data_IF_711374766555
#
_entry.id   IF_711374766555
#
_cell.length_a   1.000
_cell.length_b   1.000
_cell.length_c   1.000
_cell.angle_alpha   90.00
_cell.angle_beta   90.00
_cell.angle_gamma   90.00
#
_symmetry.space_group_name_H-M   'P 1'
#
loop_
_entity.id
_entity.type
_entity.pdbx_description
1 polymer ?
#
# COMPACT_ATOMS: atom_id res chain seq x y z
N UNK A 1 -25.79 4.64 7.40
CA UNK A 1 -25.77 3.38 5.92
C UNK A 1 -24.10 3.62 6.01
N UNK A 2 -23.71 2.29 5.58
CA UNK A 2 -22.18 2.28 5.19
C UNK A 2 -21.84 2.44 4.13
N UNK A 3 -20.32 3.33 4.08
CA UNK A 3 -20.13 4.02 2.42
C UNK A 3 -19.37 3.37 1.71
N UNK A 4 -19.64 2.18 1.64
CA UNK A 4 -19.56 1.17 0.42
C UNK A 4 -20.73 1.04 -0.41
N UNK A 5 -21.72 1.02 1.13
CA UNK A 5 -22.98 0.59 0.91
C UNK A 5 -24.05 1.87 -0.35
N UNK A 6 -23.57 3.32 0.67
CA UNK A 6 -24.31 4.41 0.18
C UNK A 6 -23.66 4.77 -1.17
N UNK A 7 -22.16 4.41 -2.05
CA UNK A 7 -21.77 4.48 -2.84
C UNK A 7 -22.31 3.59 -3.79
N UNK A 8 -22.47 1.90 -3.93
CA UNK A 8 -23.14 1.58 -5.07
C UNK A 8 -24.38 2.11 -4.84
N UNK A 9 -25.25 2.12 -4.22
CA UNK A 9 -26.88 2.69 -4.25
C UNK A 9 -26.63 3.89 -4.84
N UNK A 10 -25.60 4.83 -5.21
CA UNK A 10 -25.78 6.14 -5.38
C UNK A 10 -25.47 5.87 -6.77
N UNK A 11 -24.73 4.89 -7.28
CA UNK A 11 -24.58 4.74 -8.74
C UNK A 11 -25.15 4.55 -9.96
N UNK A 12 -26.35 3.99 -9.14
CA UNK A 12 -27.71 2.98 -9.78
C UNK A 12 -27.31 2.78 -10.85
N UNK A 13 -26.60 1.74 -10.66
CA UNK A 13 -25.75 0.51 -12.32
C UNK A 13 -25.17 1.22 -12.96
N UNK A 14 -24.44 2.47 -13.07
CA UNK A 14 -24.01 3.54 -14.33
C UNK A 14 -22.46 3.76 -13.56
N UNK A 15 -21.44 3.37 -13.97
CA UNK A 15 -20.24 3.04 -14.03
C UNK A 15 -19.29 4.13 -14.82
N UNK A 16 -20.11 5.03 -15.05
CA UNK A 16 -19.31 6.14 -15.57
C UNK A 16 -18.54 7.53 -14.14
N UNK A 17 -17.50 8.21 -15.02
CA UNK A 17 -17.12 8.93 -14.61
C UNK A 17 -17.72 10.09 -13.39
N UNK A 18 -18.91 10.45 -14.23
CA UNK A 18 -19.88 11.22 -13.41
C UNK A 18 -20.93 10.78 -12.25
N UNK A 19 -20.92 9.45 -12.96
CA UNK A 19 -22.17 9.02 -11.70
C UNK A 19 -20.87 8.68 -10.45
N UNK A 20 -19.60 8.30 -10.63
CA UNK A 20 -18.95 7.78 -9.44
C UNK A 20 -18.38 9.16 -8.98
N UNK A 21 -18.55 10.33 -9.58
CA UNK A 21 -18.11 11.83 -8.96
C UNK A 21 -19.23 11.71 -7.62
N UNK A 22 -20.70 11.62 -8.31
CA UNK A 22 -22.03 12.02 -7.78
C UNK A 22 -21.87 11.07 -6.27
N UNK A 23 -21.45 9.60 -6.82
CA UNK A 23 -21.17 8.90 -5.99
C UNK A 23 -20.57 8.96 -4.40
N UNK A 24 -19.32 9.28 -5.02
CA UNK A 24 -18.13 9.93 -3.53
C UNK A 24 -18.20 11.27 -2.87
N UNK A 25 -19.20 12.50 -3.94
CA UNK A 25 -20.11 13.86 -3.15
C UNK A 25 -21.10 12.96 -2.36
N UNK A 26 -21.95 11.87 -2.75
CA UNK A 26 -22.74 11.69 -1.75
C UNK A 26 -22.20 10.97 -0.23
N UNK A 27 -21.31 10.00 -0.61
CA UNK A 27 -20.06 9.67 0.40
C UNK A 27 -19.79 10.50 1.19
N UNK A 28 -19.16 11.75 0.93
CA UNK A 28 -18.68 13.14 1.42
C UNK A 28 -20.03 13.52 2.31
N UNK A 29 -20.79 13.75 1.44
CA UNK A 29 -21.59 15.04 2.28
C UNK A 29 -22.72 13.88 3.05
N UNK A 30 -22.33 12.68 3.55
CA UNK A 30 -23.29 11.63 4.42
C UNK A 30 -21.95 11.51 5.46
N UNK A 31 -20.78 11.08 5.12
CA UNK A 31 -19.84 11.64 6.19
C UNK A 31 -19.29 12.87 7.24
N UNK A 32 -19.37 13.58 6.32
CA UNK A 32 -19.27 14.96 7.26
C UNK A 32 -20.75 15.22 8.32
N UNK A 33 -21.64 14.54 7.92
CA UNK A 33 -23.21 14.62 8.31
C UNK A 33 -22.92 13.92 9.93
N UNK A 34 -21.99 12.49 9.69
CA UNK A 34 -22.20 12.06 10.42
C UNK A 34 -20.82 12.27 12.10
N UNK A 35 -20.32 12.74 11.27
CA UNK A 35 -18.38 13.21 12.20
C UNK A 35 -18.58 14.24 12.43
N UNK A 36 -19.15 15.60 11.33
CA UNK A 36 -18.57 16.97 11.66
C UNK A 36 -17.39 17.04 10.45
N UNK A 37 -16.79 17.86 10.91
CA UNK A 37 -15.59 18.76 9.95
C UNK A 37 -14.77 18.28 10.68
N UNK A 38 -13.61 17.93 10.00
CA UNK A 38 -12.22 17.71 10.51
C UNK A 38 -11.27 18.42 9.64
N UNK A 39 -10.35 19.74 10.53
CA UNK A 39 -9.61 20.29 9.52
C UNK A 39 -8.40 20.26 9.96
N UNK A 40 -8.12 19.27 10.77
CA UNK A 40 -6.79 18.99 11.07
C UNK A 40 -6.59 17.55 11.64
N UNK A 41 -5.09 17.40 11.36
CA UNK A 41 -4.41 15.86 11.45
C UNK A 41 -4.61 15.34 12.55
N UNK A 42 -4.57 16.47 13.82
CA UNK A 42 -4.95 15.68 15.33
C UNK A 42 -6.76 15.51 15.32
N UNK A 43 -7.26 15.82 14.61
CA UNK A 43 -8.89 15.36 14.16
C UNK A 43 -8.83 14.15 13.99
N UNK A 44 -8.65 14.12 12.74
CA UNK A 44 -8.05 12.37 11.73
C UNK A 44 -7.37 11.52 12.77
N UNK A 45 -6.63 11.86 13.67
CA UNK A 45 -6.19 10.88 14.61
C UNK A 45 -7.02 10.34 15.74
N UNK A 46 -7.80 11.34 16.46
CA UNK A 46 -8.63 11.43 17.43
C UNK A 46 -9.94 10.44 16.88
N UNK A 47 -10.42 10.71 15.70
CA UNK A 47 -11.76 9.83 15.07
C UNK A 47 -10.83 8.90 14.62
N UNK A 48 -10.05 8.20 14.12
CA UNK A 48 -9.69 7.15 13.79
C UNK A 48 -8.84 5.74 14.62
N UNK A 49 -7.91 6.37 15.83
CA UNK A 49 -7.27 5.88 16.75
C UNK A 49 -7.66 6.39 18.03
N UNK A 50 -8.73 7.10 17.98
CA UNK A 50 -8.93 7.81 19.98
C UNK A 50 -7.62 8.72 20.24
N UNK A 51 -7.51 8.81 21.64
CA UNK A 51 -6.90 9.41 22.39
C UNK A 51 -5.87 9.24 23.02
N UNK A 52 -5.49 7.86 23.02
CA UNK A 52 -4.20 6.83 23.54
C UNK A 52 -3.97 6.11 22.92
N UNK A 53 -3.49 6.51 21.63
CA UNK A 53 -2.56 6.08 20.57
C UNK A 53 -1.38 5.46 20.67
N UNK A 54 -1.10 4.44 21.82
CA UNK A 54 -0.22 3.94 22.63
C UNK A 54 -0.21 2.61 21.89
N UNK A 55 -1.45 2.24 21.71
CA UNK A 55 -1.70 0.20 20.86
C UNK A 55 -2.10 0.86 19.92
N UNK A 56 -2.33 -0.05 18.76
CA UNK A 56 -2.87 0.20 16.84
C UNK A 56 -4.01 -0.36 17.11
N UNK A 57 -4.65 0.20 18.29
CA UNK A 57 -6.02 0.22 18.14
C UNK A 57 -6.89 1.29 17.03
N UNK A 58 -7.85 0.96 16.66
CA UNK A 58 -8.49 1.64 15.90
C UNK A 58 -9.75 1.70 15.88
N UNK A 59 -10.76 2.33 15.42
CA UNK A 59 -12.30 2.60 15.25
C UNK A 59 -12.81 2.15 14.22
N UNK A 60 -13.89 1.96 14.33
CA UNK A 60 -15.39 1.50 13.27
C UNK A 60 -15.03 2.70 12.18
N UNK A 61 -15.00 3.89 12.37
CA UNK A 61 -14.86 4.51 11.43
C UNK A 61 -13.68 4.70 10.62
N UNK A 62 -12.93 4.26 11.18
CA UNK A 62 -11.52 3.61 10.33
C UNK A 62 -11.34 2.55 9.72
N UNK A 63 -11.89 1.63 10.50
CA UNK A 63 -12.77 0.52 9.54
C UNK A 63 -13.04 0.20 8.48
N UNK A 64 -14.32 1.70 8.28
CA UNK A 64 -15.39 1.94 7.26
C UNK A 64 -14.55 2.55 6.38
N UNK A 65 -13.45 3.41 6.49
CA UNK A 65 -12.50 4.42 5.78
C UNK A 65 -11.69 3.25 4.69
N UNK A 66 -11.23 2.44 5.63
CA UNK A 66 -10.57 1.36 4.64
C UNK A 66 -10.83 0.77 3.57
N UNK A 67 -12.32 0.13 4.49
CA UNK A 67 -13.20 -0.74 3.40
C UNK A 67 -13.83 0.25 2.12
N UNK A 68 -13.90 1.29 2.63
CA UNK A 68 -14.48 2.15 1.26
C UNK A 68 -13.06 2.62 0.55
N UNK A 69 -11.74 2.95 0.82
CA UNK A 69 -10.70 2.63 0.00
C UNK A 69 -10.45 1.65 -0.58
N UNK A 70 -10.26 0.70 -0.09
CA UNK A 70 -10.09 -0.87 -1.04
C UNK A 70 -11.02 -0.56 -2.28
N UNK A 71 -12.75 -0.42 -1.93
CA UNK A 71 -13.38 -0.17 -3.05
C UNK A 71 -13.22 0.72 -3.98
N UNK A 72 -12.31 1.91 -3.53
CA UNK A 72 -12.17 2.99 -4.13
C UNK A 72 -11.35 2.32 -5.61
N UNK A 73 -10.19 1.40 -4.89
CA UNK A 73 -9.31 1.27 -5.62
C UNK A 73 -9.80 0.84 -7.33
N UNK A 74 -11.18 -0.17 -7.06
CA UNK A 74 -11.80 -0.51 -8.23
C UNK A 74 -12.05 0.38 -9.51
N UNK A 75 -12.25 1.72 -8.94
CA UNK A 75 -12.80 2.74 -9.94
C UNK A 75 -11.92 3.64 -9.98
N UNK A 76 -10.04 3.58 -9.91
CA UNK A 76 -8.93 4.30 -9.64
C UNK A 76 -9.18 5.22 -11.49
N UNK A 77 -9.70 4.33 -12.17
CA UNK A 77 -9.23 5.30 -13.43
C UNK A 77 -10.22 6.00 -14.00
N UNK A 78 -11.90 6.41 -13.07
CA UNK A 78 -12.25 6.72 -12.96
C UNK A 78 -12.86 8.30 -12.10
N UNK A 79 -11.68 8.33 -11.35
CA UNK A 79 -10.82 9.00 -10.28
C UNK A 79 -10.16 9.91 -10.42
N UNK A 80 -10.60 10.79 -11.16
CA UNK A 80 -8.95 11.97 -10.99
C UNK A 80 -8.84 12.33 -10.13
N UNK A 81 -6.94 12.79 -9.97
CA UNK A 81 -6.61 13.19 -8.96
C UNK A 81 -6.79 14.45 -8.37
N UNK A 82 -7.38 15.34 -9.37
CA UNK A 82 -7.97 16.32 -8.32
C UNK A 82 -8.85 15.85 -7.69
N UNK A 83 -9.70 15.28 -7.68
CA UNK A 83 -10.73 15.00 -6.62
C UNK A 83 -10.29 14.65 -4.97
N UNK A 84 -9.11 14.18 -4.76
CA UNK A 84 -8.55 14.27 -3.72
C UNK A 84 -8.49 15.68 -3.18
N UNK A 85 -8.28 16.15 -3.82
CA UNK A 85 -8.34 18.20 -3.25
C UNK A 85 -9.95 18.34 -2.91
N UNK A 86 -10.65 18.07 -4.21
CA UNK A 86 -12.59 18.31 -3.88
C UNK A 86 -12.88 17.82 -2.50
N UNK A 87 -12.68 16.32 -2.23
CA UNK A 87 -13.62 15.79 -1.48
C UNK A 87 -12.60 15.62 -0.45
N UNK A 88 -13.23 16.12 0.31
CA UNK A 88 -13.03 16.12 2.48
C UNK A 88 -12.77 14.24 2.74
N UNK A 89 -13.83 13.79 2.17
CA UNK A 89 -13.83 12.54 2.70
C UNK A 89 -12.41 11.33 2.20
N UNK A 90 -11.84 11.80 0.89
CA UNK A 90 -10.46 10.97 0.36
C UNK A 90 -9.07 11.56 0.76
N UNK A 91 -9.21 12.94 1.86
CA UNK A 91 -7.96 13.63 1.98
C UNK A 91 -7.81 12.71 3.22
N UNK A 92 -9.12 12.49 4.33
CA UNK A 92 -8.99 12.00 5.13
C UNK A 92 -8.63 10.26 5.33
N UNK A 93 -9.32 9.73 4.20
CA UNK A 93 -9.09 8.40 4.00
C UNK A 93 -7.59 8.23 3.79
N UNK A 94 -7.13 8.75 2.81
CA UNK A 94 -4.98 9.10 2.92
C UNK A 94 -4.29 9.76 4.03
N UNK A 95 -4.85 10.45 4.94
CA UNK A 95 -4.48 10.71 6.04
C UNK A 95 -4.30 9.94 6.92
N UNK A 96 -5.58 9.33 7.39
CA UNK A 96 -5.75 8.06 8.15
C UNK A 96 -5.10 7.02 7.79
N UNK A 97 -5.01 6.93 6.49
CA UNK A 97 -3.80 5.32 6.19
C UNK A 97 -3.02 5.36 6.04
N UNK A 98 -1.82 6.98 6.28
CA UNK A 98 -0.85 7.56 6.57
C UNK A 98 -0.42 6.94 7.86
N UNK A 99 -1.91 7.99 8.81
CA UNK A 99 -1.35 7.59 10.06
C UNK A 99 -0.91 6.24 10.59
N UNK A 100 -2.08 5.39 10.11
CA UNK A 100 -2.19 3.74 10.47
C UNK A 100 -1.08 3.32 10.07
N UNK A 101 -0.01 3.68 8.51
CA UNK A 101 0.99 2.75 8.08
C UNK A 101 2.65 3.29 9.56
N UNK A 102 2.42 4.58 9.52
CA UNK A 102 3.58 5.29 9.98
C UNK A 102 3.48 4.47 11.75
N UNK A 103 2.29 4.17 12.36
CA UNK A 103 2.05 3.42 13.74
C UNK A 103 1.84 1.74 13.80
N UNK A 104 2.14 1.52 12.74
CA UNK A 104 2.35 0.40 12.43
C UNK A 104 4.03 -0.12 12.10
N UNK A 105 4.43 1.20 11.30
CA UNK A 105 5.64 1.22 11.12
C UNK A 105 6.92 1.07 12.60
N UNK A 106 6.54 2.16 13.65
CA UNK A 106 6.44 2.38 14.68
C UNK A 106 6.85 1.15 15.45
N UNK A 107 5.70 0.49 15.68
CA UNK A 107 5.71 -1.04 16.39
C UNK A 107 6.62 -1.85 15.53
N UNK A 108 6.31 -2.25 14.33
CA UNK A 108 7.17 -3.36 13.94
C UNK A 108 8.59 -2.97 13.82
N UNK A 109 9.35 -1.57 13.95
CA UNK A 109 10.26 -1.57 13.92
C UNK A 109 10.87 -1.89 15.36
N UNK A 110 9.74 -1.34 16.64
CA UNK A 110 10.39 -1.47 17.82
C UNK A 110 10.99 -3.08 18.13
N UNK A 111 10.40 -3.72 17.23
CA UNK A 111 10.41 -5.18 17.44
C UNK A 111 12.04 -5.87 17.26
N UNK A 112 12.02 -4.94 16.22
CA UNK A 112 13.57 -4.97 15.60
C UNK A 112 14.80 -4.90 16.08
N UNK A 113 15.72 -5.88 16.71
CA UNK A 113 17.04 -5.80 16.70
C UNK A 113 17.70 -4.83 15.81
N UNK A 114 19.04 -4.48 16.74
CA UNK A 114 20.26 -3.32 15.85
C UNK A 114 20.17 -3.94 14.32
N UNK A 115 21.05 -5.31 13.90
CA UNK A 115 21.29 -6.03 12.90
C UNK A 115 20.39 -5.83 12.17
N UNK A 116 18.90 -6.63 12.51
CA UNK A 116 18.25 -6.15 11.97
C UNK A 116 17.32 -4.70 11.10
N UNK A 117 17.26 -4.04 12.18
CA UNK A 117 17.13 -2.92 11.36
C UNK A 117 18.28 -2.43 10.45
N UNK A 118 19.37 -2.25 10.77
CA UNK A 118 20.60 -1.98 10.07
C UNK A 118 20.41 -2.78 8.45
N UNK A 119 20.34 -4.39 8.47
CA UNK A 119 20.12 -5.21 7.23
C UNK A 119 18.75 -4.25 7.10
N UNK A 120 17.37 -4.30 7.11
CA UNK A 120 16.25 -3.55 6.63
C UNK A 120 16.52 -2.43 5.97
N UNK A 121 17.74 -1.51 6.48
CA UNK A 121 17.93 -0.33 5.84
C UNK A 121 18.88 -0.66 5.10
N UNK A 122 19.70 -1.26 4.51
CA UNK A 122 20.55 -1.82 3.27
C UNK A 122 19.65 -2.23 2.28
N UNK A 123 18.68 -2.87 2.68
CA UNK A 123 17.49 -3.37 1.45
C UNK A 123 16.66 -2.01 1.06
N UNK A 124 16.29 -1.24 2.18
CA UNK A 124 15.37 -0.01 1.51
C UNK A 124 16.15 0.98 0.78
N UNK A 125 17.48 1.20 1.05
CA UNK A 125 18.57 1.95 0.23
C UNK A 125 18.72 1.50 -1.01
N UNK A 126 18.94 0.39 -1.11
CA UNK A 126 18.84 -0.67 -2.24
C UNK A 126 17.67 -0.51 -3.24
N UNK A 127 16.54 -0.35 -2.88
CA UNK A 127 15.40 -0.46 -3.79
C UNK A 127 15.03 0.93 -4.35
N UNK A 128 15.52 1.86 -3.19
CA UNK A 128 15.28 3.57 -3.60
C UNK A 128 16.51 3.84 -4.81
N UNK A 129 17.83 2.94 -4.69
CA UNK A 129 18.90 3.22 -6.01
C UNK A 129 18.52 2.60 -7.03
N UNK A 130 17.55 1.33 -7.22
CA UNK A 130 16.83 0.59 -8.52
C UNK A 130 15.81 1.74 -8.88
N UNK A 131 14.95 2.17 -7.92
CA UNK A 131 13.74 2.88 -8.36
C UNK A 131 14.35 4.34 -9.09
N UNK A 132 15.59 4.59 -8.86
CA UNK A 132 16.03 6.10 -9.41
C UNK A 132 16.56 5.20 -10.42
N UNK A 133 17.43 4.38 -10.35
CA UNK A 133 18.05 3.87 -11.80
C UNK A 133 17.75 3.59 -12.89
N UNK A 134 16.50 3.12 -12.63
CA UNK A 134 15.54 2.50 -13.57
C UNK A 134 13.84 3.69 -13.56
N UNK A 135 14.13 4.72 -13.56
CA UNK A 135 12.93 5.67 -13.92
C UNK A 135 12.36 5.59 -15.19
N UNK A 136 12.89 5.43 -16.13
CA UNK A 136 12.88 5.42 -17.08
C UNK A 136 11.28 4.06 -17.70
N UNK A 137 10.84 3.44 -16.40
CA UNK A 137 10.31 2.46 -16.77
C UNK A 137 8.81 2.92 -15.82
N UNK A 138 7.80 2.96 -16.21
CA UNK A 138 6.88 3.31 -16.62
C UNK A 138 5.81 2.76 -14.94
N UNK A 139 6.14 1.60 -15.50
CA UNK A 139 5.57 0.02 -13.93
C UNK A 139 6.97 -0.17 -13.49
N UNK A 140 6.82 -0.04 -11.85
CA UNK A 140 7.71 -0.19 -10.90
C UNK A 140 6.88 -1.16 -10.00
N UNK A 141 6.77 -2.40 -10.05
CA UNK A 141 6.13 -2.90 -8.38
C UNK A 141 7.29 -4.13 -7.65
N UNK A 142 6.95 -3.98 -6.22
CA UNK A 142 7.35 -5.18 -5.65
C UNK A 142 6.26 -5.99 -5.23
N UNK A 143 6.58 -7.71 -5.26
CA UNK A 143 6.06 -8.86 -4.93
C UNK A 143 6.78 -9.17 -4.10
N UNK A 144 5.75 -9.81 -2.96
CA UNK A 144 6.15 -10.51 -1.54
C UNK A 144 5.55 -11.94 -1.96
N UNK A 145 6.41 -13.01 -1.31
CA UNK A 145 6.31 -14.11 -1.62
C UNK A 145 6.75 -14.94 0.29
N UNK A 146 5.66 -15.73 0.40
CA UNK A 146 5.71 -16.43 1.26
C UNK A 146 6.54 -18.14 0.99
N UNK A 147 7.35 -19.10 1.69
CA UNK A 147 7.81 -20.04 2.06
C UNK A 147 6.32 -20.74 2.96
N UNK A 148 5.39 -21.50 2.04
CA UNK A 148 4.82 -22.45 2.73
C UNK A 148 4.94 -23.41 2.27
N UNK A 149 4.81 -24.60 3.63
CA UNK A 149 5.26 -26.32 3.12
C UNK A 149 6.43 -26.69 1.95
N UNK A 150 6.19 -26.67 1.07
CA UNK A 150 7.28 -27.18 0.09
C UNK A 150 7.28 -26.17 -1.59
N UNK A 151 6.19 -25.08 -1.26
CA UNK A 151 5.81 -23.96 -2.33
C UNK A 151 6.25 -22.98 -1.75
N UNK A 152 6.52 -21.65 -2.57
CA UNK A 152 6.62 -20.08 -2.43
C UNK A 152 5.20 -19.53 -3.28
N UNK A 153 4.48 -19.41 -1.90
CA UNK A 153 2.96 -18.64 -2.70
C UNK A 153 3.51 -16.72 -2.74
N UNK A 154 2.89 -16.30 -3.82
CA UNK A 154 2.67 -14.98 -3.92
C UNK A 154 1.70 -14.34 -2.92
N UNK A 155 2.08 -13.52 -2.42
CA UNK A 155 1.57 -13.13 -0.84
C UNK A 155 0.83 -11.67 -1.49
N UNK A 156 1.60 -10.64 -2.01
CA UNK A 156 1.04 -9.78 -2.27
C UNK A 156 1.58 -8.75 -3.35
N UNK A 157 1.41 -8.14 -3.79
CA UNK A 157 1.74 -7.01 -5.16
C UNK A 157 1.34 -5.43 -5.36
N UNK A 158 2.85 -5.11 -4.80
CA UNK A 158 2.63 -3.28 -4.87
C UNK A 158 3.32 -2.53 -5.71
N UNK A 159 2.85 -1.34 -5.90
CA UNK A 159 3.52 -0.22 -6.81
C UNK A 159 4.19 0.33 -5.99
N UNK A 160 5.33 0.45 -6.90
CA UNK A 160 6.45 1.15 -6.13
C UNK A 160 6.57 2.65 -6.69
N UNK A 161 5.75 3.24 -7.44
CA UNK A 161 5.33 4.48 -8.43
C UNK A 161 4.73 5.31 -6.72
N UNK A 162 5.63 5.61 -6.35
CA UNK A 162 5.70 6.60 -5.08
C UNK A 162 6.63 6.57 -3.97
N UNK A 163 7.34 5.19 -4.31
CA UNK A 163 8.48 4.70 -3.20
C UNK A 163 9.51 5.91 -3.29
N UNK A 164 9.63 6.93 -4.10
CA UNK A 164 10.63 8.19 -4.05
C UNK A 164 10.28 9.14 -3.58
N UNK A 165 8.82 9.49 -3.23
CA UNK A 165 8.53 10.28 -2.63
C UNK A 165 8.36 10.31 -0.85
N UNK A 166 8.00 11.69 -0.20
CA UNK A 166 7.83 11.85 0.98
C UNK A 166 7.60 10.55 2.16
N UNK A 167 9.16 10.74 2.78
CA UNK A 167 9.40 9.70 3.93
C UNK A 167 8.29 9.14 4.40
N UNK A 168 7.16 10.15 4.90
CA UNK A 168 5.17 10.18 5.30
C UNK A 168 4.44 9.32 4.52
N UNK A 169 5.11 9.28 3.05
CA UNK A 169 3.76 8.62 2.30
C UNK A 169 3.12 7.31 2.85
N UNK A 170 1.56 7.55 3.64
CA UNK A 170 1.46 6.10 3.29
C UNK A 170 1.88 4.80 2.27
N UNK A 171 1.92 4.78 1.30
CA UNK A 171 2.30 3.92 0.08
C UNK A 171 3.82 3.90 0.34
N UNK A 172 4.96 4.51 0.75
CA UNK A 172 6.03 4.03 1.29
C UNK A 172 6.37 3.23 2.74
N UNK A 173 5.31 4.03 3.16
CA UNK A 173 5.45 3.42 4.64
C UNK A 173 4.67 1.92 4.84
N UNK A 174 3.34 1.79 3.70
CA UNK A 174 3.50 0.04 3.37
C UNK A 174 4.28 -0.73 2.92
N UNK A 175 5.16 0.18 1.90
CA UNK A 175 6.13 -0.98 1.59
C UNK A 175 7.15 -1.43 2.94
N UNK A 176 7.66 -0.53 3.31
CA UNK A 176 7.99 -0.43 4.09
C UNK A 176 7.81 -1.70 5.49
N UNK A 177 6.59 -1.44 6.04
CA UNK A 177 5.69 -2.42 6.44
C UNK A 177 5.77 -3.53 6.24
N UNK A 178 5.53 -4.66 4.69
CA UNK A 178 6.00 -5.16 3.96
C UNK A 178 6.96 -6.22 4.07
N UNK A 179 7.98 -5.05 4.32
CA UNK A 179 9.01 -5.76 4.03
C UNK A 179 10.04 -5.92 5.63
N UNK A 180 9.73 -5.42 6.55
CA UNK A 180 9.77 -5.52 8.05
C UNK A 180 8.79 -7.01 8.16
N UNK A 181 7.77 -7.46 7.62
CA UNK A 181 7.21 -8.55 7.68
C UNK A 181 7.61 -10.17 7.08
N UNK A 182 7.89 -9.49 5.99
CA UNK A 182 8.65 -10.55 5.44
C UNK A 182 9.95 -10.85 5.74
N UNK A 183 10.33 -9.77 6.31
CA UNK A 183 12.07 -10.33 6.82
C UNK A 183 11.89 -11.18 8.11
N UNK A 184 10.82 -10.93 9.27
CA UNK A 184 9.82 -11.49 10.27
C UNK A 184 9.78 -13.34 9.82
N UNK A 185 9.08 -13.04 8.74
CA UNK A 185 8.37 -14.54 8.32
C UNK A 185 9.54 -15.36 7.36
N UNK A 186 10.50 -14.65 7.25
CA UNK A 186 11.59 -15.80 6.10
C UNK A 186 10.92 -15.33 4.65
N UNK A 187 10.77 -14.18 4.42
CA UNK A 187 9.88 -14.27 3.29
C UNK A 187 11.56 -14.03 1.80
N UNK A 188 10.29 -13.83 0.71
CA UNK A 188 11.14 -13.67 -0.74
C UNK A 188 10.68 -12.62 -1.32
N UNK A 189 11.81 -11.28 -1.58
CA UNK A 189 10.91 -9.74 -2.35
C UNK A 189 11.51 -9.90 -3.52
N UNK A 190 10.98 -9.50 -4.24
CA UNK A 190 11.18 -9.53 -5.62
C UNK A 190 10.72 -8.13 -6.57
N UNK A 191 11.84 -7.10 -7.03
CA UNK A 191 10.90 -5.74 -8.11
C UNK A 191 11.51 -6.05 -9.49
N UNK A 192 9.53 -5.92 -10.28
CA UNK A 192 9.78 -5.64 -11.25
C UNK A 192 9.99 -4.56 -11.55
N UNK A 193 10.55 -3.77 -12.73
CA UNK A 193 10.48 -3.28 -13.73
C UNK A 193 10.20 -3.34 -15.17
N UNK A 194 9.09 -3.06 -16.14
CA UNK A 194 8.67 -2.53 -17.15
C UNK A 194 7.80 -1.98 -17.71
N UNK A 195 6.50 -2.23 -18.25
CA UNK A 195 5.82 -1.27 -19.58
C UNK A 195 4.66 -1.28 -18.57
N UNK A 196 3.43 -0.54 -18.76
CA UNK A 196 1.85 -0.57 -18.48
C UNK A 196 1.56 -1.97 -19.01
N UNK A 197 2.15 -2.49 -20.39
CA UNK A 197 1.06 -3.37 -20.94
C UNK A 197 1.82 -4.41 -20.72
N UNK A 198 2.73 -5.08 -19.61
CA UNK A 198 3.32 -6.43 -19.72
C UNK A 198 4.23 -6.35 -20.26
N UNK A 199 5.57 -6.09 -20.85
CA UNK A 199 6.71 -6.50 -20.68
C UNK A 199 7.81 -6.26 -19.31
N UNK A 200 7.55 -7.37 -19.18
CA UNK A 200 8.84 -7.56 -17.73
C UNK A 200 10.52 -7.28 -18.48
N UNK A 201 10.52 -6.44 -17.94
CA UNK A 201 12.14 -5.93 -18.61
C UNK A 201 13.08 -6.25 -17.48
N UNK A 202 13.52 -5.83 -16.79
CA UNK A 202 14.06 -6.06 -15.23
C UNK A 202 13.51 -6.56 -14.30
N UNK A 203 14.21 -7.96 -13.45
CA UNK A 203 13.83 -7.98 -12.18
C UNK A 203 15.12 -8.48 -11.21
N UNK A 204 14.38 -7.84 -9.82
CA UNK A 204 16.03 -8.02 -8.65
C UNK A 204 14.95 -8.62 -7.76
N UNK A 205 15.59 -9.87 -7.58
CA UNK A 205 15.00 -10.64 -6.58
C UNK A 205 15.94 -10.30 -5.16
N UNK A 206 15.38 -10.50 -3.66
CA UNK A 206 15.79 -10.39 -2.41
C UNK A 206 15.26 -11.71 -1.61
N UNK A 207 16.35 -12.57 -1.16
CA UNK A 207 16.13 -13.44 -0.11
C UNK A 207 16.82 -12.97 1.11
N UNK A 208 15.85 -14.00 2.26
CA UNK A 208 16.66 -13.22 3.43
C UNK A 208 17.53 -14.59 3.81
N UNK A 209 18.32 -14.91 3.97
CA UNK A 209 18.97 -15.43 4.61
C UNK A 209 20.35 -15.01 5.69
N UNK A 210 19.96 -16.28 6.62
CA UNK A 210 20.49 -16.15 8.12
C UNK A 210 20.35 -14.22 8.50
N UNK A 211 19.47 -13.70 8.95
CA UNK A 211 18.80 -12.55 9.05
C UNK A 211 19.60 -11.62 7.89
N UNK A 212 19.78 -11.53 7.07
CA UNK A 212 20.46 -10.78 6.11
C UNK A 212 19.81 -11.03 4.83
N UNK A 213 19.06 -10.03 4.31
CA UNK A 213 19.04 -9.96 2.68
C UNK A 213 19.86 -9.97 1.65
N UNK A 214 19.94 -10.92 0.51
CA UNK A 214 20.74 -11.28 -0.48
C UNK A 214 20.33 -11.06 -1.73
N UNK A 215 20.82 -10.66 -2.63
CA UNK A 215 20.17 -10.45 -3.89
C UNK A 215 20.45 -11.74 -4.33
N UNK A 216 19.52 -12.45 -5.13
CA UNK A 216 19.61 -13.45 -6.26
C UNK A 216 18.76 -13.97 -7.31
N UNK A 217 20.02 -13.40 -8.04
CA UNK A 217 20.12 -13.23 -9.75
C UNK A 217 20.32 -14.08 -10.27
N UNK A 218 19.74 -15.73 -9.92
CA UNK A 218 20.34 -16.71 -10.51
C UNK A 218 18.91 -18.07 -10.39
N UNK A 219 18.91 -18.08 -9.32
CA UNK A 219 17.49 -18.72 -8.76
C UNK A 219 16.22 -18.38 -9.01
N UNK A 220 16.22 -17.04 -8.90
CA UNK A 220 14.64 -16.16 -9.49
C UNK A 220 14.48 -16.25 -10.68
N UNK A 221 15.39 -16.02 -11.71
CA UNK A 221 15.26 -16.02 -13.41
C UNK A 221 14.34 -16.98 -14.02
N UNK A 222 14.98 -18.32 -12.76
CA UNK A 222 13.93 -19.42 -13.47
C UNK A 222 12.82 -19.67 -12.89
N UNK A 223 12.48 -19.48 -11.77
CA UNK A 223 10.99 -19.72 -10.86
C UNK A 223 10.14 -18.37 -11.17
N UNK A 224 10.43 -17.23 -11.52
CA UNK A 224 9.58 -16.20 -11.66
C UNK A 224 9.12 -16.68 -13.21
N UNK A 225 10.05 -16.70 -14.54
CA UNK A 225 9.69 -17.11 -15.43
C UNK A 225 8.68 -17.98 -15.67
N UNK A 226 8.97 -19.27 -14.36
CA UNK A 226 7.24 -19.84 -14.31
C UNK A 226 6.31 -19.76 -14.24
N UNK A 227 6.61 -19.20 -12.58
CA UNK A 227 4.87 -18.03 -12.47
C UNK A 227 4.37 -17.12 -13.05
N UNK A 228 5.20 -16.49 -13.82
CA UNK A 228 4.76 -15.54 -14.71
C UNK A 228 4.06 -16.21 -15.95
N UNK A 229 4.70 -17.39 -16.30
CA UNK A 229 4.10 -17.68 -17.55
C UNK A 229 2.52 -18.90 -17.44
N UNK A 230 2.31 -19.01 -16.13
CA UNK A 230 1.15 -19.58 -15.66
C UNK A 230 0.08 -18.48 -15.09
N UNK A 231 0.36 -17.10 -15.55
CA UNK A 231 -0.56 -16.15 -15.77
C UNK A 231 -1.13 -15.95 -16.68
N UNK A 232 -0.71 -16.55 -17.98
CA UNK A 232 -1.94 -16.26 -18.90
C UNK A 232 -2.48 -17.39 -19.54
#
# INVERSE_FOLDING_TARGET
>A
MYLTELFFNSLHDHYDKASVEYAIRKCNEEMLKRIGTFDTVQDTVTLCFGKESKFLEYTPVFQELMEFREMLELFRELIPYEFSTKFKILQVIEESYSIYQYLMNRNLTSELGEQERKNLGQLYHKIEELCRNEEAYPSKKIMFFCEKKEDIVAENTLSLNGFLTDEFSGQKLYVKNRLMMAMKTGGVVVIVFGTEVVEIQKIYGFILLHGRWRECSKVLDLYLMRLLSEEE
#
